data_IF_448096992000
#
_entry.id   IF_448096992000
#
_cell.length_a   1.000
_cell.length_b   1.000
_cell.length_c   1.000
_cell.angle_alpha   90.00
_cell.angle_beta   90.00
_cell.angle_gamma   90.00
#
_symmetry.space_group_name_H-M   'P 1'
#
loop_
_entity.id
_entity.type
_entity.pdbx_description
1 polymer ?
#
# COMPACT_ATOMS: atom_id res chain seq x y z
N UNK A 1 -9.62 12.04 15.13
CA UNK A 1 -9.49 11.06 13.94
C UNK A 1 -8.43 11.35 12.97
N UNK A 2 -8.75 12.62 12.33
CA UNK A 2 -8.09 12.86 11.44
C UNK A 2 -6.35 12.92 11.45
N UNK A 3 -6.01 12.72 12.85
CA UNK A 3 -4.38 12.71 12.84
C UNK A 3 -3.78 11.31 13.06
N UNK A 4 -5.14 10.35 13.36
CA UNK A 4 -4.95 8.70 13.73
C UNK A 4 -4.93 8.63 11.56
N UNK A 5 -5.54 9.13 10.88
CA UNK A 5 -6.01 8.59 9.65
C UNK A 5 -4.36 9.35 8.95
N UNK A 6 -4.25 10.36 8.81
CA UNK A 6 -2.58 11.21 8.53
C UNK A 6 -1.60 9.99 8.76
N UNK A 7 -1.66 9.26 10.28
CA UNK A 7 -0.25 8.69 11.06
C UNK A 7 -0.78 7.17 10.16
N UNK A 8 -1.32 6.98 9.68
CA UNK A 8 -1.91 5.57 9.20
C UNK A 8 -1.30 5.43 8.07
N UNK A 9 -1.92 6.30 7.23
CA UNK A 9 -1.58 6.26 5.71
C UNK A 9 -0.22 6.85 5.53
N UNK A 10 0.55 7.59 6.18
CA UNK A 10 2.20 7.68 5.77
C UNK A 10 2.64 6.50 6.35
N UNK A 11 2.63 5.69 7.56
CA UNK A 11 2.78 4.06 7.64
C UNK A 11 2.33 3.49 6.57
N UNK A 12 1.23 3.12 5.69
CA UNK A 12 1.11 2.37 4.49
C UNK A 12 1.95 3.00 3.64
N UNK A 13 1.82 4.64 3.00
CA UNK A 13 2.72 4.72 2.37
C UNK A 13 4.10 4.41 2.09
N UNK A 14 5.01 4.42 3.49
CA UNK A 14 6.16 4.18 3.78
C UNK A 14 6.44 2.54 3.48
N UNK A 15 5.47 1.34 3.45
CA UNK A 15 5.30 0.20 3.37
C UNK A 15 5.32 -0.06 1.58
N UNK A 16 4.24 0.89 1.03
CA UNK A 16 4.21 0.44 -0.64
C UNK A 16 5.32 1.28 -1.18
N UNK A 17 6.33 2.26 -0.89
CA UNK A 17 7.63 2.65 -1.41
C UNK A 17 8.93 1.42 -0.74
N UNK A 18 8.43 0.56 0.08
CA UNK A 18 9.52 -0.58 0.27
C UNK A 18 8.84 -1.45 -0.55
N UNK A 19 7.45 -1.50 -1.13
CA UNK A 19 7.07 -2.83 -1.57
C UNK A 19 7.68 -2.42 -3.42
N UNK A 20 7.32 -1.15 -3.53
CA UNK A 20 7.98 -0.95 -4.69
C UNK A 20 9.78 -0.78 -5.05
N UNK A 21 10.50 -0.72 -3.97
CA UNK A 21 11.56 -1.05 -4.05
C UNK A 21 12.34 -2.60 -3.76
N UNK A 22 11.47 -3.04 -3.15
CA UNK A 22 11.07 -4.73 -3.43
C UNK A 22 11.32 -5.36 -4.99
N UNK A 23 10.19 -4.67 -5.57
CA UNK A 23 9.67 -5.16 -6.67
C UNK A 23 9.73 -4.47 -8.04
N UNK A 24 10.14 -3.18 -7.99
CA UNK A 24 11.03 -2.68 -9.03
C UNK A 24 12.82 -2.84 -9.65
N UNK A 25 12.79 -2.16 -8.06
CA UNK A 25 14.48 -1.80 -7.62
C UNK A 25 15.53 -3.46 -7.59
N UNK A 26 15.03 -4.03 -7.02
CA UNK A 26 15.71 -5.19 -5.94
C UNK A 26 15.10 -6.92 -6.01
N UNK A 27 14.13 -6.74 -7.46
CA UNK A 27 13.76 -8.16 -7.12
C UNK A 27 14.24 -8.89 -7.76
N UNK A 28 15.06 -8.69 -8.73
CA UNK A 28 15.99 -9.73 -9.45
C UNK A 28 17.39 -10.32 -8.19
N UNK A 29 17.05 -10.16 -7.22
CA UNK A 29 17.71 -10.82 -5.57
C UNK A 29 17.31 -12.17 -5.16
N UNK A 30 17.80 -13.06 -5.16
CA UNK A 30 17.11 -14.05 -4.69
C UNK A 30 16.19 -13.70 -3.39
N UNK A 31 16.76 -13.38 -2.48
CA UNK A 31 16.37 -12.78 -1.10
C UNK A 31 14.65 -12.27 -1.26
N UNK A 32 14.65 -11.48 -2.05
CA UNK A 32 13.46 -10.75 -2.48
C UNK A 32 12.55 -11.19 -3.09
N UNK A 33 12.71 -12.17 -4.49
CA UNK A 33 11.67 -12.77 -5.27
C UNK A 33 11.38 -13.92 -4.45
N UNK A 34 11.90 -14.97 -3.71
CA UNK A 34 11.42 -15.94 -2.63
C UNK A 34 10.31 -15.40 -1.51
N UNK A 35 10.41 -13.61 -1.14
CA UNK A 35 9.44 -13.23 -0.47
C UNK A 35 7.74 -13.79 -0.95
N UNK A 36 7.94 -13.50 -2.40
CA UNK A 36 6.39 -13.39 -3.44
C UNK A 36 6.75 -15.26 -3.68
N UNK A 37 6.86 -15.96 -3.11
CA UNK A 37 6.97 -17.65 -3.00
C UNK A 37 7.47 -17.91 -4.39
N UNK A 38 8.18 -16.89 -5.20
CA UNK A 38 8.55 -17.26 -6.50
C UNK A 38 9.44 -18.74 -6.24
N UNK A 39 9.87 -19.63 -6.84
CA UNK A 39 10.28 -20.79 -7.03
C UNK A 39 11.91 -20.91 -7.53
N UNK A 40 12.20 -20.16 -8.50
CA UNK A 40 13.77 -19.87 -9.17
C UNK A 40 13.96 -18.79 -9.51
N UNK A 41 15.32 -18.70 -10.46
CA UNK A 41 15.88 -17.31 -10.94
C UNK A 41 15.01 -17.40 -12.06
N UNK A 42 14.78 -18.11 -13.00
CA UNK A 42 14.14 -18.64 -14.40
C UNK A 42 13.03 -17.87 -14.24
N UNK A 43 11.77 -18.37 -13.27
CA UNK A 43 10.69 -17.88 -13.08
C UNK A 43 10.45 -16.20 -12.70
N UNK A 44 11.95 -15.74 -11.78
CA UNK A 44 11.13 -14.89 -11.32
C UNK A 44 11.96 -13.53 -12.62
N UNK A 45 12.88 -14.44 -13.25
CA UNK A 45 13.46 -13.09 -14.78
C UNK A 45 12.05 -13.12 -15.69
N UNK A 46 11.22 -13.78 -15.72
CA UNK A 46 10.08 -14.10 -16.54
C UNK A 46 9.31 -13.18 -16.36
N UNK A 47 8.64 -13.04 -14.33
CA UNK A 47 7.46 -12.01 -14.08
C UNK A 47 8.34 -11.08 -13.48
N UNK A 48 9.53 -10.68 -14.28
CA UNK A 48 10.33 -9.22 -13.68
C UNK A 48 9.90 -8.08 -14.25
N UNK A 49 8.74 -7.65 -15.65
CA UNK A 49 8.96 -6.91 -15.94
C UNK A 49 7.16 -6.32 -15.36
N UNK A 50 6.20 -7.56 -15.05
CA UNK A 50 5.64 -7.52 -14.32
C UNK A 50 5.45 -7.13 -13.04
N UNK A 51 6.24 -7.29 -12.10
CA UNK A 51 6.71 -6.97 -11.09
C UNK A 51 7.09 -5.41 -10.61
N UNK A 52 8.12 -5.46 -11.93
CA UNK A 52 8.46 -3.83 -12.00
C UNK A 52 7.34 -3.04 -12.12
N UNK A 53 6.25 -3.35 -12.82
CA UNK A 53 5.19 -2.29 -12.98
C UNK A 53 4.34 -2.63 -11.74
N UNK A 54 4.39 -3.33 -11.01
CA UNK A 54 3.56 -3.27 -9.80
C UNK A 54 3.83 -2.44 -8.74
N UNK A 55 5.02 -2.35 -8.48
CA UNK A 55 6.08 -1.51 -7.68
C UNK A 55 5.76 -0.19 -8.09
N UNK A 56 5.48 0.47 -9.33
CA UNK A 56 5.35 1.58 -9.67
C UNK A 56 3.65 1.74 -9.17
N UNK A 57 2.74 0.96 -9.75
CA UNK A 57 1.48 1.46 -9.13
C UNK A 57 1.77 1.46 -7.11
N UNK A 58 2.35 0.91 -6.91
CA UNK A 58 2.74 0.63 -5.02
C UNK A 58 2.87 2.30 -5.01
N UNK A 59 4.30 2.48 -5.84
CA UNK A 59 4.81 3.92 -5.76
C UNK A 59 4.12 5.27 -5.76
N UNK A 60 3.04 5.47 -6.67
CA UNK A 60 2.00 6.09 -7.25
C UNK A 60 1.26 6.19 -5.88
N UNK A 61 0.54 5.12 -5.22
CA UNK A 61 -0.74 4.85 -4.41
C UNK A 61 -0.01 5.49 -2.91
N UNK A 62 1.30 5.59 -2.82
CA UNK A 62 2.22 6.04 -2.13
C UNK A 62 2.30 7.71 -2.15
N UNK A 63 2.30 8.17 -3.49
CA UNK A 63 2.19 9.37 -3.51
C UNK A 63 0.98 10.19 -3.34
N UNK A 64 0.05 9.39 -3.76
CA UNK A 64 -1.34 10.06 -3.09
C UNK A 64 -1.74 9.86 -1.64
N UNK A 65 -1.00 9.13 -1.01
CA UNK A 65 -1.49 8.58 0.21
C UNK A 65 -0.31 10.07 1.34
N UNK A 66 0.65 10.31 0.82
CA UNK A 66 1.52 11.47 1.55
C UNK A 66 1.09 12.65 0.92
N UNK A 67 0.80 12.56 -0.37
CA UNK A 67 0.01 13.88 -0.83
C UNK A 67 -1.40 14.53 0.31
N UNK A 68 -2.09 13.39 0.59
CA UNK A 68 -3.21 13.67 0.94
C UNK A 68 -2.73 14.25 2.75
N UNK A 69 -1.83 13.42 3.45
CA UNK A 69 -1.16 14.00 4.67
C UNK A 69 -0.58 15.38 4.86
N UNK A 70 0.12 15.71 2.99
CA UNK A 70 0.51 16.78 3.38
C UNK A 70 -0.69 18.14 3.62
N UNK A 71 -1.84 17.46 2.40
CA UNK A 71 -2.52 18.22 2.54
C UNK A 71 -3.61 18.48 3.86
N UNK A 72 -3.68 17.39 4.97
CA UNK A 72 -4.12 17.79 6.51
C UNK A 72 -3.31 18.30 6.89
N UNK A 73 -2.60 18.56 7.14
CA UNK A 73 -1.33 19.39 7.74
C UNK A 73 -1.65 20.95 7.07
N UNK A 74 -1.97 21.12 5.96
CA UNK A 74 -1.81 22.37 5.32
C UNK A 74 -3.27 22.83 5.47
N UNK A 75 -4.15 22.23 6.61
CA UNK A 75 -5.51 22.66 6.99
C UNK A 75 -6.47 22.32 5.47
N UNK A 76 -5.90 22.02 4.32
CA UNK A 76 -6.80 21.56 3.13
C UNK A 76 -7.89 20.30 3.14
N UNK A 77 -8.81 20.38 4.42
CA UNK A 77 -9.44 19.11 4.74
C UNK A 77 -9.58 17.78 3.76
N UNK A 78 -10.32 18.53 3.17
CA UNK A 78 -11.40 17.83 1.64
C UNK A 78 -10.37 17.04 1.08
N UNK A 79 -9.25 17.79 0.40
CA UNK A 79 -8.23 17.19 -0.69
C UNK A 79 -7.66 16.42 0.25
N UNK A 80 -7.28 16.41 1.69
CA UNK A 80 -6.45 15.63 2.23
C UNK A 80 -6.95 14.42 2.84
N UNK A 81 -8.32 14.63 2.52
CA UNK A 81 -9.64 13.21 3.33
C UNK A 81 -9.49 12.47 2.21
N UNK A 82 -9.74 13.37 0.51
CA UNK A 82 -10.19 12.69 -0.72
C UNK A 82 -9.25 11.63 -1.19
N UNK A 83 -7.69 12.59 -0.81
CA UNK A 83 -6.99 11.40 -1.70
C UNK A 83 -6.24 10.28 -0.35
N UNK A 84 -6.26 10.65 1.12
CA UNK A 84 -5.93 9.07 1.73
C UNK A 84 -6.95 8.08 1.41
N UNK A 85 -8.69 8.55 1.21
CA UNK A 85 -9.44 7.99 1.10
C UNK A 85 -9.16 6.69 -0.14
N UNK A 86 -8.83 7.35 -1.30
CA UNK A 86 -8.84 7.19 -2.59
C UNK A 86 -7.82 5.83 -2.47
N UNK A 87 -6.05 6.58 -2.13
CA UNK A 87 -5.05 5.59 -1.81
C UNK A 87 -4.92 4.47 -1.24
N UNK A 88 -5.01 4.55 0.12
CA UNK A 88 -5.74 4.02 1.51
C UNK A 88 -6.53 2.87 0.82
N UNK A 89 -7.38 3.33 0.24
CA UNK A 89 -8.80 2.12 -0.23
C UNK A 89 -8.06 1.64 -1.27
N UNK A 90 -7.58 1.44 -2.21
CA UNK A 90 -6.71 1.01 -3.16
C UNK A 90 -5.74 0.07 -2.20
N UNK A 91 -5.10 0.51 -1.75
CA UNK A 91 -3.77 -0.35 -0.72
C UNK A 91 -4.67 -1.36 -0.33
N UNK A 92 -5.72 -1.41 0.77
CA UNK A 92 -6.56 -1.77 1.51
C UNK A 92 -7.19 -3.08 0.23
N UNK A 93 -7.79 -2.71 -0.72
CA UNK A 93 -8.73 -3.45 -1.64
C UNK A 93 -7.59 -4.30 -2.16
N UNK A 94 -6.44 -3.78 -2.38
CA UNK A 94 -5.11 -4.80 -3.24
C UNK A 94 -4.82 -5.69 -2.03
N UNK A 95 -4.71 -5.26 -0.71
CA UNK A 95 -4.76 -6.93 -0.06
C UNK A 95 -5.99 -7.85 0.24
N UNK A 96 -6.76 -7.02 0.15
CA UNK A 96 -8.14 -8.08 0.35
C UNK A 96 -7.83 -9.29 -1.51
N UNK A 97 -7.47 -8.40 -2.62
CA UNK A 97 -7.62 -9.06 -3.70
C UNK A 97 -6.25 -10.17 -3.41
N UNK A 98 -5.02 -10.43 -2.60
CA UNK A 98 -3.71 -10.77 -1.98
C UNK A 98 -4.23 -11.82 -1.45
N UNK A 99 -5.41 -12.03 -0.10
CA UNK A 99 -5.55 -12.87 0.72
C UNK A 99 -6.59 -14.49 -0.14
N UNK A 100 -7.45 -13.27 -1.44
CA UNK A 100 -8.19 -13.94 -1.96
C UNK A 100 -8.21 -14.82 -3.05
N UNK A 101 -6.82 -14.67 -3.72
CA UNK A 101 -6.20 -14.82 -4.24
C UNK A 101 -4.91 -15.63 -4.36
N UNK A 102 -4.42 -15.54 -3.21
CA UNK A 102 -3.08 -16.06 -2.93
C UNK A 102 -3.13 -17.39 -1.74
N UNK A 103 -4.50 -17.16 -1.17
CA UNK A 103 -5.27 -18.17 0.28
C UNK A 103 -3.70 -18.19 1.54
N UNK A 104 -4.24 -18.49 2.34
CA UNK A 104 -3.48 -18.67 3.61
C UNK A 104 -1.39 -18.33 3.57
N UNK A 105 -1.45 -19.09 2.42
CA UNK A 105 0.15 -18.71 2.49
C UNK A 105 0.67 -17.38 2.27
N UNK A 106 -0.22 -15.74 1.84
CA UNK A 106 -0.30 -15.08 1.75
C UNK A 106 -1.18 -14.10 2.93
N UNK A 107 -1.63 -15.07 4.13
CA UNK A 107 -2.26 -14.17 5.35
C UNK A 107 -1.52 -12.79 5.55
N UNK A 108 0.09 -12.72 6.16
CA UNK A 108 0.95 -12.29 6.48
C UNK A 108 1.32 -10.86 5.78
N UNK A 109 1.69 -11.28 4.44
CA UNK A 109 1.87 -10.13 3.45
C UNK A 109 0.29 -9.55 3.54
N UNK A 110 -0.25 -10.22 2.88
CA UNK A 110 -2.03 -9.39 3.12
C UNK A 110 -2.08 -8.09 4.18
N UNK A 111 -1.78 -8.88 5.35
CA UNK A 111 -2.14 -8.08 6.29
C UNK A 111 -1.19 -7.10 6.75
N UNK A 112 -0.03 -6.75 6.19
CA UNK A 112 0.96 -5.97 6.22
C UNK A 112 0.87 -5.02 5.26
N UNK A 113 0.13 -5.34 4.03
CA UNK A 113 -0.40 -4.69 3.13
C UNK A 113 -1.81 -3.35 3.32
N UNK A 114 -2.50 -4.29 4.01
CA UNK A 114 -4.40 -3.84 3.98
C UNK A 114 -4.30 -3.26 5.75
N UNK A 115 -3.55 -3.68 6.72
CA UNK A 115 -4.37 -3.10 7.97
C UNK A 115 -3.41 -1.54 8.27
N UNK A 116 -2.39 -1.18 7.67
CA UNK A 116 -2.45 0.56 8.05
C UNK A 116 -3.54 1.02 7.14
N UNK A 117 -3.60 0.77 6.06
CA UNK A 117 -4.54 2.10 5.02
C UNK A 117 -5.97 1.56 5.42
N UNK A 118 -6.30 0.54 6.06
CA UNK A 118 -8.07 0.21 6.72
C UNK A 118 -7.88 1.07 7.98
N UNK A 119 -7.12 1.44 8.99
CA UNK A 119 -6.95 2.19 9.92
C UNK A 119 -7.59 3.43 9.65
N UNK A 120 -6.59 3.85 8.26
CA UNK A 120 -7.02 5.13 8.01
C UNK A 120 -8.10 5.36 7.16
N UNK A 121 -8.77 4.83 6.17
CA UNK A 121 -9.98 4.97 5.68
C UNK A 121 -11.22 5.02 6.67
N UNK A 122 -10.99 3.94 8.20
CA UNK A 122 -11.76 3.91 9.12
C UNK A 122 -12.20 5.04 9.78
N UNK A 123 -10.73 5.39 10.22
CA UNK A 123 -10.41 7.21 11.10
C UNK A 123 -11.00 8.20 10.55
N UNK A 124 -10.68 8.23 9.01
CA UNK A 124 -11.74 9.22 8.28
C UNK A 124 -12.99 9.37 8.15
N UNK A 125 -13.39 8.03 7.99
CA UNK A 125 -14.81 7.49 7.75
C UNK A 125 -15.48 8.37 9.36
N UNK A 126 -14.96 7.73 10.64
CA UNK A 126 -15.45 7.98 12.09
C UNK A 126 -15.10 9.71 11.90
N UNK A 127 -14.10 10.40 11.20
CA UNK A 127 -13.85 11.68 11.42
C UNK A 127 -15.23 12.32 10.80
N UNK A 128 -15.78 12.01 9.82
CA UNK A 128 -16.75 12.57 8.56
C UNK A 128 -18.20 12.39 9.59
N UNK A 129 -18.38 11.34 10.21
CA UNK A 129 -19.90 11.03 10.50
C UNK A 129 -19.70 11.37 12.35
N UNK A 130 -18.66 12.85 12.48
CA UNK A 130 -18.60 13.21 13.88
C UNK A 130 -18.38 14.65 13.95
N UNK A 131 -18.19 15.18 12.81
CA UNK A 131 -18.09 16.56 12.35
C UNK A 131 -19.37 17.39 11.74
#
# INVERSE_FOLDING_TARGET
MLTLAAVAVVVASLLHIAFFAMESLLFSRPAVWRRFSVQSQGDADAIRPWAFNQGFYNLFLAFGGLAGAIALAMDERVVGATLIALAAGCMAGAGVVLIASGGMRFARAAAMQAVPPLVAVVALALSTVVG
#
